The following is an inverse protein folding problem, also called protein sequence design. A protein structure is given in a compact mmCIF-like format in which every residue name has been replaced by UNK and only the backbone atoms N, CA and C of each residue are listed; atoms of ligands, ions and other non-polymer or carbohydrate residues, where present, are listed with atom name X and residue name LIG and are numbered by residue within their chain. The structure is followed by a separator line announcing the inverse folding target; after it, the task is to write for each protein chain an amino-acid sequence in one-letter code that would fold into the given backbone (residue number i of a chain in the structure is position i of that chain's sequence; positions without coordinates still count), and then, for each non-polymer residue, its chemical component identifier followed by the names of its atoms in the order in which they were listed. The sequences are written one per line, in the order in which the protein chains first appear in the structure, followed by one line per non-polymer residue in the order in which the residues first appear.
data_IF_463026010223
#
_entry.id   IF_463026010223
#
_cell.length_a   1.000
_cell.length_b   1.000
_cell.length_c   1.000
_cell.angle_alpha   90.00
_cell.angle_beta   90.00
_cell.angle_gamma   90.00
#
_symmetry.space_group_name_H-M   'P 1'
#
loop_
_entity.id
_entity.type
_entity.pdbx_description
1 polymer ?
#
# COMPACT_ATOMS: atom_id res chain seq x y z
N UNK A 1 2.69 12.86 34.95
CA UNK A 1 2.13 12.60 36.16
C UNK A 1 0.81 12.99 36.36
N UNK A 2 0.05 12.37 36.02
CA UNK A 2 -1.44 13.00 36.61
C UNK A 2 -1.88 12.50 37.70
N UNK A 3 -2.00 13.38 38.54
CA UNK A 3 -3.04 12.95 39.55
C UNK A 3 -3.98 13.10 39.75
N UNK A 4 -5.24 12.23 40.11
CA UNK A 4 -6.37 12.14 39.90
C UNK A 4 -7.18 12.76 41.69
N UNK A 5 -7.50 13.68 41.77
CA UNK A 5 -8.46 14.12 43.03
C UNK A 5 -10.51 13.46 42.26
N UNK A 6 -10.22 12.49 43.41
CA UNK A 6 -11.81 12.47 42.97
C UNK A 6 -12.41 13.65 44.28
N UNK A 7 -13.73 14.24 43.66
CA UNK A 7 -14.86 15.05 44.29
C UNK A 7 -16.04 14.41 43.71
N UNK A 8 -16.64 13.86 44.77
CA UNK A 8 -18.04 13.06 44.94
C UNK A 8 -19.25 14.77 44.62
N UNK A 9 -19.65 14.59 43.61
CA UNK A 9 -21.54 15.50 43.42
C UNK A 9 -21.96 15.07 42.39
N UNK A 10 -23.32 14.59 41.62
CA UNK A 10 -24.16 14.34 40.74
C UNK A 10 -24.79 15.48 39.71
N UNK A 11 -24.21 16.15 38.77
CA UNK A 11 -24.61 17.13 38.11
C UNK A 11 -23.50 16.92 36.72
N UNK A 12 -24.19 17.03 35.45
CA UNK A 12 -23.27 17.47 34.34
C UNK A 12 -22.23 18.17 34.04
N UNK A 13 -21.13 17.59 34.21
CA UNK A 13 -19.65 18.64 33.91
C UNK A 13 -19.48 19.29 32.70
N UNK A 14 -19.33 20.55 32.71
CA UNK A 14 -18.56 21.30 31.59
C UNK A 14 -17.38 20.61 31.82
N UNK A 15 -16.43 20.42 30.31
CA UNK A 15 -15.43 19.93 30.31
C UNK A 15 -14.71 21.30 29.46
N UNK A 16 -14.08 22.51 30.14
CA UNK A 16 -13.25 23.72 29.29
C UNK A 16 -11.93 22.89 29.06
N UNK A 17 -11.07 22.67 27.83
CA UNK A 17 -10.39 22.77 27.46
C UNK A 17 -9.36 24.47 27.24
N UNK A 18 -8.49 24.62 28.06
CA UNK A 18 -7.92 25.92 27.30
C UNK A 18 -6.59 25.69 26.80
N UNK A 19 -6.45 26.06 25.29
CA UNK A 19 -5.01 25.71 24.74
C UNK A 19 -4.54 27.32 25.00
N UNK A 20 -3.53 27.46 25.23
CA UNK A 20 -2.79 28.83 24.89
C UNK A 20 -2.01 29.22 23.86
N UNK A 21 -2.41 29.75 23.05
CA UNK A 21 -1.37 30.55 22.10
C UNK A 21 -2.71 30.75 20.36
N UNK A 22 -2.76 32.47 20.53
CA UNK A 22 -3.15 33.13 19.97
C UNK A 22 -3.13 33.22 18.37
N UNK A 23 -4.06 34.43 17.40
CA UNK A 23 -5.49 34.96 17.78
C UNK A 23 -6.80 34.55 16.97
N UNK A 24 -7.40 34.14 17.14
CA UNK A 24 -9.04 34.16 16.64
C UNK A 24 -9.91 33.82 17.19
N UNK A 25 -10.69 34.88 17.78
CA UNK A 25 -12.09 35.54 18.62
C UNK A 25 -12.77 34.32 18.08
N UNK A 26 -13.34 33.32 19.04
CA UNK A 26 -14.41 32.56 18.73
C UNK A 26 -15.88 33.33 19.39
N UNK A 27 -16.68 33.82 19.00
CA UNK A 27 -17.23 34.01 19.34
C UNK A 27 -18.80 32.98 19.09
N UNK A 28 -19.01 32.34 19.63
CA UNK A 28 -20.38 31.54 20.39
C UNK A 28 -21.45 32.03 20.35
N UNK A 29 -22.42 32.19 19.86
CA UNK A 29 -24.22 32.32 19.84
C UNK A 29 -24.57 31.13 19.62
N UNK A 30 -25.08 30.69 21.17
CA UNK A 30 -25.86 29.50 21.28
C UNK A 30 -26.98 30.28 20.82
N UNK A 31 -27.69 29.18 19.97
CA UNK A 31 -29.73 29.50 19.79
C UNK A 31 -29.80 27.67 19.69
N UNK A 32 -30.62 27.51 20.86
CA UNK A 32 -31.94 26.60 20.84
C UNK A 32 -32.74 26.06 20.23
N UNK A 33 -32.87 25.35 18.90
CA UNK A 33 -34.07 24.93 18.78
C UNK A 33 -34.59 24.24 18.77
N UNK A 34 -36.22 23.47 19.27
CA UNK A 34 -36.86 22.81 19.91
C UNK A 34 -36.58 22.31 18.77
N UNK A 35 -36.96 20.58 18.89
CA UNK A 35 -37.38 19.37 18.18
C UNK A 35 -39.18 19.13 17.67
N UNK A 36 -39.45 18.99 16.49
CA UNK A 36 -40.54 18.80 16.70
C UNK A 36 -40.73 17.20 16.51
N UNK A 37 -41.61 16.23 16.65
CA UNK A 37 -41.64 15.02 16.95
C UNK A 37 -41.93 13.99 15.15
N UNK A 38 -40.80 13.45 15.80
CA UNK A 38 -40.92 11.57 15.79
C UNK A 38 -39.47 11.21 15.59
N UNK A 39 -39.18 10.31 16.91
CA UNK A 39 -37.81 9.53 17.14
C UNK A 39 -37.06 9.12 16.45
N UNK A 40 -35.64 9.59 16.41
CA UNK A 40 -34.89 8.18 16.98
C UNK A 40 -33.75 9.25 17.58
N UNK A 41 -32.98 8.87 19.27
CA UNK A 41 -32.11 10.16 19.37
C UNK A 41 -30.28 10.29 19.08
N UNK A 42 -30.61 11.18 18.35
CA UNK A 42 -28.99 11.91 17.90
C UNK A 42 -28.72 13.14 18.61
N UNK A 43 -27.90 13.91 18.88
CA UNK A 43 -28.00 14.88 19.44
C UNK A 43 -27.12 15.71 17.91
N UNK A 44 -27.86 17.13 17.98
CA UNK A 44 -27.19 17.55 16.60
C UNK A 44 -26.12 18.47 17.01
N UNK A 45 -25.32 18.97 16.77
CA UNK A 45 -23.82 20.03 16.79
C UNK A 45 -24.13 21.15 15.60
N UNK A 46 -23.72 21.98 15.72
CA UNK A 46 -23.95 23.05 14.26
C UNK A 46 -22.78 23.64 14.88
N UNK A 47 -21.44 23.25 14.09
CA UNK A 47 -20.37 24.47 14.78
C UNK A 47 -20.35 25.45 13.68
N UNK A 48 -20.23 26.19 13.45
CA UNK A 48 -19.81 27.69 12.27
C UNK A 48 -18.63 28.32 12.73
N UNK A 49 -17.50 28.25 11.60
CA UNK A 49 -16.34 28.42 11.76
C UNK A 49 -16.49 29.51 10.99
N UNK A 50 -16.12 30.84 11.17
CA UNK A 50 -16.10 31.84 10.15
C UNK A 50 -14.52 32.21 10.27
N UNK A 51 -14.23 32.45 8.77
CA UNK A 51 -12.66 32.72 8.20
C UNK A 51 -13.11 34.30 7.48
N UNK A 52 -12.42 35.04 7.48
CA UNK A 52 -12.23 36.38 6.72
C UNK A 52 -12.65 35.60 4.82
N UNK A 53 -12.63 34.86 4.52
CA UNK A 53 -13.02 34.20 2.90
C UNK A 53 -13.71 33.35 2.83
N UNK A 54 -14.63 32.96 3.92
CA UNK A 54 -15.43 32.25 3.21
C UNK A 54 -16.41 31.38 4.31
N UNK A 55 -17.29 30.52 4.70
CA UNK A 55 -18.77 30.18 5.33
C UNK A 55 -18.23 28.79 5.00
N UNK A 56 -18.84 27.91 5.72
CA UNK A 56 -18.71 26.87 5.78
C UNK A 56 -19.56 26.03 6.58
N UNK A 57 -20.85 25.49 5.96
CA UNK A 57 -21.41 24.81 7.04
C UNK A 57 -21.23 23.75 6.82
N UNK A 58 -20.98 22.96 7.99
CA UNK A 58 -20.84 21.66 8.01
C UNK A 58 -21.95 20.69 9.20
N UNK A 59 -22.83 19.73 8.83
CA UNK A 59 -23.55 19.36 9.59
C UNK A 59 -23.29 17.83 10.07
N UNK A 60 -23.26 17.33 11.09
CA UNK A 60 -22.71 16.36 11.90
C UNK A 60 -23.94 15.43 12.22
N UNK A 61 -23.99 14.33 11.98
CA UNK A 61 -25.06 13.43 12.12
C UNK A 61 -24.64 12.51 13.12
N UNK A 62 -24.57 11.98 14.18
CA UNK A 62 -24.33 11.10 15.09
C UNK A 62 -25.65 10.37 15.09
N UNK A 63 -25.16 9.21 14.87
CA UNK A 63 -26.12 7.70 14.98
C UNK A 63 -25.49 6.88 15.65
N UNK A 64 -26.15 6.24 16.83
CA UNK A 64 -25.82 5.40 17.78
C UNK A 64 -26.11 4.12 17.05
N UNK A 65 -25.24 2.98 17.34
CA UNK A 65 -26.14 1.56 17.55
C UNK A 65 -25.23 0.56 17.92
N UNK A 66 -24.95 -0.69 19.06
CA UNK A 66 -24.32 -0.76 19.24
C UNK A 66 -23.61 -1.68 18.74
N UNK A 67 -22.10 -2.15 18.63
CA UNK A 67 -21.23 -2.43 18.23
C UNK A 67 -20.65 -2.14 16.66
N UNK A 68 -19.28 -1.41 16.91
CA UNK A 68 -18.10 -1.14 15.83
C UNK A 68 -19.02 0.50 15.53
N UNK A 69 -17.74 1.56 15.77
CA UNK A 69 -17.72 2.78 15.53
C UNK A 69 -16.97 3.63 13.61
N UNK A 70 -18.15 3.50 13.28
CA UNK A 70 -18.23 3.73 11.63
C UNK A 70 -18.19 5.58 11.75
N UNK A 71 -17.07 6.30 11.16
CA UNK A 71 -17.01 7.55 10.91
C UNK A 71 -17.31 7.64 9.58
N UNK A 72 -18.71 8.34 8.83
CA UNK A 72 -18.92 8.21 7.53
C UNK A 72 -18.50 9.91 7.60
N UNK A 73 -17.51 10.14 7.04
CA UNK A 73 -17.54 11.76 6.69
C UNK A 73 -18.17 11.92 5.27
N UNK A 74 -19.19 12.66 4.96
CA UNK A 74 -19.57 12.88 3.63
C UNK A 74 -19.78 13.90 3.49
N UNK A 75 -18.81 14.45 2.68
CA UNK A 75 -18.41 16.25 1.77
C UNK A 75 -19.89 16.02 1.10
N UNK A 76 -20.66 17.15 1.34
CA UNK A 76 -21.51 17.76 0.67
C UNK A 76 -20.82 18.99 0.03
N UNK A 77 -21.00 19.10 -1.67
CA UNK A 77 -21.02 19.82 -2.54
C UNK A 77 -19.80 21.45 -2.57
N UNK A 78 -18.81 21.43 -2.69
CA UNK A 78 -17.88 23.07 -2.64
C UNK A 78 -18.73 23.82 -3.98
N UNK A 79 -19.57 24.72 -3.66
CA UNK A 79 -19.61 25.70 -5.05
C UNK A 79 -18.58 26.80 -4.51
N UNK A 80 -18.07 26.83 -5.54
CA UNK A 80 -16.90 27.77 -5.40
C UNK A 80 -17.27 28.74 -6.69
N UNK A 81 -17.44 29.94 -5.76
CA UNK A 81 -17.45 31.20 -6.44
C UNK A 81 -16.24 32.21 -5.82
N UNK A 82 -15.12 32.21 -6.78
CA UNK A 82 -13.91 33.28 -6.69
C UNK A 82 -13.81 33.38 -7.63
N UNK A 83 -13.46 34.72 -7.98
CA UNK A 83 -12.96 35.73 -9.30
C UNK A 83 -11.28 35.51 -8.88
N UNK A 84 -10.84 35.66 -10.27
CA UNK A 84 -9.42 35.85 -10.54
C UNK A 84 -8.13 35.64 -9.45
N UNK A 85 -6.81 35.37 -9.51
CA UNK A 85 -6.19 34.99 -8.34
C UNK A 85 -5.17 36.81 -8.24
N UNK A 86 -4.88 37.52 -7.22
CA UNK A 86 -3.68 38.26 -7.67
C UNK A 86 -2.61 37.53 -7.35
N UNK A 87 -1.35 38.17 -8.31
CA UNK A 87 -0.36 37.89 -8.61
C UNK A 87 0.62 38.53 -6.79
N UNK A 88 1.18 36.66 -6.61
CA UNK A 88 2.17 36.70 -5.00
C UNK A 88 3.72 36.21 -5.99
N UNK A 89 3.97 36.70 -5.01
CA UNK A 89 6.14 36.48 -5.47
C UNK A 89 6.40 35.35 -5.19
N UNK A 90 7.39 34.51 -5.85
CA UNK A 90 8.11 33.71 -5.31
C UNK A 90 8.92 33.99 -3.61
N UNK A 91 8.81 32.82 -2.76
CA UNK A 91 9.74 32.81 -2.09
C UNK A 91 10.33 31.74 -2.02
N UNK A 92 11.62 31.50 -2.21
CA UNK A 92 12.59 30.24 -2.15
C UNK A 92 12.30 29.14 -1.37
N UNK A 93 12.29 27.68 -1.62
CA UNK A 93 11.63 26.44 -1.02
C UNK A 93 12.87 26.20 0.32
N UNK A 94 12.36 25.95 0.86
CA UNK A 94 13.47 25.37 1.90
C UNK A 94 13.28 23.76 1.95
N UNK A 95 14.03 23.10 2.31
CA UNK A 95 14.03 21.97 1.79
C UNK A 95 13.32 20.79 2.47
N UNK A 96 12.36 20.19 0.84
CA UNK A 96 11.06 19.26 1.89
C UNK A 96 11.93 17.91 1.85
N UNK A 97 11.16 17.45 2.56
CA UNK A 97 10.69 16.63 3.43
C UNK A 97 10.87 15.15 2.47
N UNK A 98 12.18 14.30 2.42
CA UNK A 98 12.21 13.42 1.38
C UNK A 98 11.17 12.12 1.84
N UNK A 99 10.65 11.55 0.47
CA UNK A 99 9.53 10.39 1.02
C UNK A 99 10.72 9.17 1.64
N UNK A 100 12.17 9.15 1.59
CA UNK A 100 12.65 8.28 2.30
C UNK A 100 12.62 8.61 3.93
N UNK A 101 12.40 10.03 4.27
CA UNK A 101 12.72 10.49 5.92
C UNK A 101 10.84 10.10 6.06
N UNK A 102 9.86 10.34 5.40
CA UNK A 102 8.51 9.74 6.31
C UNK A 102 8.17 8.55 5.88
N UNK A 103 8.57 7.59 5.19
CA UNK A 103 8.66 5.88 5.18
C UNK A 103 9.61 5.58 6.72
N UNK A 104 10.93 6.26 6.49
CA UNK A 104 11.74 5.78 8.18
C UNK A 104 10.91 5.97 9.07
N UNK A 105 9.93 7.12 9.27
CA UNK A 105 9.55 7.51 10.52
C UNK A 105 8.36 6.44 10.84
N UNK A 106 7.68 5.57 9.06
CA UNK A 106 6.52 4.77 9.82
C UNK A 106 7.01 3.40 9.44
N UNK A 107 8.47 3.00 9.19
CA UNK A 107 8.66 1.54 9.18
C UNK A 107 9.97 0.89 9.46
N UNK A 108 10.02 1.00 11.13
CA UNK A 108 10.55 -0.40 11.07
C UNK A 108 10.06 -1.22 11.02
N UNK A 109 9.90 -1.82 9.78
CA UNK A 109 9.58 -3.23 9.19
C UNK A 109 10.18 -4.09 9.76
N UNK A 110 9.92 -4.51 11.02
CA UNK A 110 11.00 -5.41 11.42
C UNK A 110 10.95 -6.89 10.41
N UNK A 111 12.16 -7.58 10.01
CA UNK A 111 12.20 -8.14 9.39
C UNK A 111 10.93 -9.68 9.69
N UNK A 112 10.63 -10.24 8.59
CA UNK A 112 10.05 -11.39 8.83
C UNK A 112 10.72 -12.46 9.30
N UNK A 113 10.16 -13.00 11.15
CA UNK A 113 10.70 -13.92 11.98
C UNK A 113 9.55 -15.58 11.36
N UNK A 114 9.76 -15.33 10.01
CA UNK A 114 9.10 -16.38 9.40
C UNK A 114 9.69 -17.32 9.29
N UNK A 115 9.98 -18.95 9.35
CA UNK A 115 10.24 -20.08 8.88
C UNK A 115 9.51 -20.85 7.95
N UNK A 116 9.86 -21.03 6.79
CA UNK A 116 9.00 -22.22 5.99
C UNK A 116 9.85 -23.45 5.82
N UNK A 117 8.31 -24.64 5.93
CA UNK A 117 8.78 -25.91 6.41
C UNK A 117 8.33 -26.81 5.06
N UNK A 118 9.09 -27.24 4.23
CA UNK A 118 8.15 -28.69 3.61
C UNK A 118 9.07 -29.65 3.42
N UNK A 119 8.05 -31.02 3.48
CA UNK A 119 8.62 -31.97 3.40
C UNK A 119 9.41 -32.31 2.10
N UNK A 120 10.57 -33.18 2.61
CA UNK A 120 11.50 -33.68 1.96
C UNK A 120 11.04 -34.93 0.81
N UNK A 121 11.84 -34.90 0.06
CA UNK A 121 11.37 -36.14 -0.67
C UNK A 121 11.26 -37.48 -0.37
N UNK A 122 11.92 -38.16 0.54
CA UNK A 122 11.52 -39.06 1.35
C UNK A 122 10.51 -39.15 2.17
N UNK A 123 9.87 -37.76 2.56
CA UNK A 123 8.30 -37.86 3.18
C UNK A 123 7.18 -36.96 2.55
N UNK A 124 7.11 -37.14 0.95
CA UNK A 124 6.05 -36.49 0.21
C UNK A 124 5.03 -36.37 0.18
N UNK A 125 4.28 -37.67 1.11
CA UNK A 125 3.39 -38.14 0.94
C UNK A 125 2.82 -37.59 2.77
N UNK A 126 3.35 -36.81 2.99
CA UNK A 126 3.36 -36.56 4.90
C UNK A 126 2.87 -34.69 4.94
N UNK A 127 2.00 -34.49 5.72
CA UNK A 127 1.73 -32.89 6.02
C UNK A 127 2.91 -32.82 7.72
N UNK A 128 3.76 -31.64 6.75
CA UNK A 128 4.62 -31.37 7.73
C UNK A 128 4.57 -30.85 9.19
N UNK A 129 3.16 -30.21 9.33
CA UNK A 129 2.40 -30.15 10.63
C UNK A 129 2.06 -31.01 11.05
N UNK A 130 1.83 -32.64 10.83
CA UNK A 130 1.16 -33.57 11.62
C UNK A 130 2.70 -34.23 12.11
N UNK A 131 3.90 -34.03 11.44
CA UNK A 131 5.46 -34.40 11.45
C UNK A 131 5.75 -33.85 12.88
N UNK A 132 5.63 -31.94 12.65
CA UNK A 132 5.91 -31.09 14.14
C UNK A 132 4.81 -31.51 15.55
N UNK A 133 3.88 -31.64 15.28
CA UNK A 133 2.92 -32.18 16.14
C UNK A 133 3.37 -33.62 17.02
N UNK A 134 3.84 -34.70 16.30
CA UNK A 134 4.11 -35.71 16.71
C UNK A 134 5.56 -35.92 17.18
N UNK A 135 6.49 -35.01 16.55
CA UNK A 135 8.04 -34.99 17.11
C UNK A 135 8.18 -34.05 18.01
N UNK A 136 7.26 -32.52 17.53
CA UNK A 136 7.67 -31.14 18.38
C UNK A 136 6.93 -30.81 19.23
N UNK A 137 5.63 -31.46 19.94
CA UNK A 137 4.50 -31.21 20.51
C UNK A 137 4.67 -29.91 21.60
N UNK A 138 5.63 -29.65 21.81
CA UNK A 138 5.94 -28.45 23.01
C UNK A 138 7.09 -27.66 22.45
N UNK A 139 7.51 -27.10 21.44
CA UNK A 139 8.42 -26.00 21.32
C UNK A 139 8.85 -25.38 22.06
N UNK A 140 10.05 -25.40 22.52
CA UNK A 140 10.78 -24.48 23.15
C UNK A 140 10.67 -22.90 22.75
N UNK A 141 10.57 -22.44 21.17
CA UNK A 141 10.77 -21.08 20.84
C UNK A 141 9.19 -20.41 20.57
N UNK A 142 8.73 -19.76 21.31
CA UNK A 142 7.70 -18.73 21.04
C UNK A 142 7.13 -18.80 19.92
N UNK A 143 6.14 -19.18 18.95
CA UNK A 143 5.33 -19.49 17.82
C UNK A 143 3.93 -18.30 18.39
N UNK A 144 3.89 -17.71 17.58
CA UNK A 144 2.95 -16.64 16.90
C UNK A 144 1.71 -17.44 16.19
N UNK A 145 1.94 -17.64 14.93
CA UNK A 145 1.26 -18.22 14.30
C UNK A 145 1.74 -19.49 13.58
N UNK A 146 1.06 -20.36 13.53
CA UNK A 146 1.29 -21.55 12.30
C UNK A 146 0.13 -21.03 11.19
N UNK A 147 1.12 -21.62 10.00
CA UNK A 147 -0.12 -21.44 8.62
C UNK A 147 -0.15 -22.59 7.59
N UNK A 148 -0.76 -23.48 7.01
CA UNK A 148 -0.59 -24.61 6.08
C UNK A 148 -0.29 -23.51 5.21
N UNK A 149 0.54 -23.65 4.13
CA UNK A 149 1.07 -23.37 2.91
C UNK A 149 0.60 -24.92 1.38
N UNK A 150 1.03 -23.87 0.60
CA UNK A 150 0.54 -25.19 -0.87
C UNK A 150 1.75 -25.81 -0.34
N UNK A 151 1.85 -27.36 -0.50
CA UNK A 151 2.69 -28.23 -1.23
C UNK A 151 3.00 -29.12 0.07
N UNK A 152 2.24 -29.23 1.00
CA UNK A 152 2.11 -29.81 2.32
C UNK A 152 3.03 -29.20 3.35
N UNK A 153 3.26 -28.26 3.23
CA UNK A 153 4.12 -27.63 3.88
C UNK A 153 3.94 -26.64 5.11
N UNK A 154 4.54 -25.74 5.75
CA UNK A 154 3.73 -25.20 7.02
C UNK A 154 4.54 -23.85 6.97
N UNK A 155 3.94 -22.69 7.18
CA UNK A 155 4.63 -21.05 7.29
C UNK A 155 5.16 -21.31 9.27
N UNK A 156 5.80 -21.12 9.90
CA UNK A 156 6.00 -20.71 11.04
C UNK A 156 6.26 -19.21 11.61
N UNK A 157 5.56 -18.17 11.95
CA UNK A 157 5.75 -17.30 12.74
C UNK A 157 6.38 -17.05 14.09
N UNK A 158 7.58 -17.01 14.53
CA UNK A 158 8.05 -16.64 15.56
C UNK A 158 8.18 -15.14 15.97
N UNK A 159 8.69 -14.94 17.36
CA UNK A 159 8.83 -13.24 17.78
C UNK A 159 10.31 -12.57 17.45
N UNK A 160 11.30 -13.55 17.29
CA UNK A 160 12.45 -12.78 17.03
C UNK A 160 13.39 -13.95 16.12
N UNK A 161 14.61 -13.56 15.29
CA UNK A 161 15.31 -13.96 14.22
C UNK A 161 15.92 -14.59 15.17
N UNK A 162 16.02 -14.89 16.30
CA UNK A 162 16.65 -16.04 17.60
C UNK A 162 16.25 -17.47 17.48
N UNK A 163 14.94 -17.03 17.45
CA UNK A 163 14.07 -18.28 17.87
C UNK A 163 13.86 -18.90 16.46
N UNK A 164 14.11 -18.30 15.06
CA UNK A 164 14.21 -19.10 14.11
C UNK A 164 15.41 -20.12 13.88
N UNK A 165 16.73 -19.24 14.25
CA UNK A 165 17.64 -20.17 14.19
C UNK A 165 17.60 -20.93 15.14
N UNK A 166 17.21 -21.31 16.72
CA UNK A 166 16.98 -22.49 17.01
C UNK A 166 15.71 -22.95 17.05
N UNK A 167 14.76 -22.53 16.15
CA UNK A 167 14.10 -23.60 15.57
C UNK A 167 14.47 -24.65 14.39
N UNK A 168 15.60 -24.13 13.62
CA UNK A 168 16.54 -24.77 12.78
C UNK A 168 17.00 -25.98 13.28
N UNK A 169 17.89 -25.53 13.97
CA UNK A 169 18.69 -26.09 14.98
C UNK A 169 17.97 -27.53 15.31
N UNK A 170 16.58 -27.40 15.74
CA UNK A 170 16.23 -28.07 16.98
C UNK A 170 15.67 -29.00 15.92
N UNK A 171 15.01 -28.89 14.98
CA UNK A 171 15.22 -29.64 13.71
C UNK A 171 15.77 -30.74 13.25
N UNK A 172 17.11 -29.79 13.04
CA UNK A 172 17.94 -30.46 12.63
C UNK A 172 19.06 -31.30 13.61
N UNK A 173 18.87 -31.51 14.59
CA UNK A 173 19.13 -32.30 16.02
C UNK A 173 18.70 -33.59 15.71
N UNK A 174 17.68 -33.35 15.46
CA UNK A 174 16.38 -35.08 15.09
C UNK A 174 16.71 -35.58 14.05
N UNK A 175 17.04 -36.87 13.82
CA UNK A 175 17.39 -37.30 13.12
C UNK A 175 16.17 -37.48 11.81
N UNK A 176 15.15 -37.88 12.41
CA UNK A 176 13.20 -38.27 11.93
C UNK A 176 12.71 -36.65 11.16
N UNK A 177 13.30 -35.46 12.19
CA UNK A 177 13.12 -34.27 11.69
C UNK A 177 14.16 -34.10 10.28
N UNK A 178 15.48 -34.03 10.47
CA UNK A 178 15.99 -33.63 9.63
C UNK A 178 16.14 -34.40 8.13
N UNK A 179 15.90 -35.65 8.30
CA UNK A 179 15.65 -36.36 7.13
C UNK A 179 14.37 -36.31 6.65
N UNK A 180 12.85 -35.83 6.61
CA UNK A 180 11.97 -35.34 6.60
C UNK A 180 11.13 -33.71 6.14
N UNK A 181 11.84 -33.26 7.34
CA UNK A 181 11.76 -31.72 6.50
C UNK A 181 12.67 -30.69 6.34
N UNK A 182 12.70 -29.88 5.12
CA UNK A 182 13.36 -29.30 4.49
C UNK A 182 13.40 -27.83 5.13
N UNK A 183 13.98 -26.81 5.92
CA UNK A 183 13.71 -25.95 6.20
C UNK A 183 14.22 -25.08 5.50
N UNK A 184 13.26 -22.96 4.86
CA UNK A 184 13.68 -22.35 3.88
C UNK A 184 12.99 -21.18 4.69
N UNK A 185 14.11 -20.27 5.12
CA UNK A 185 13.63 -18.92 5.13
C UNK A 185 13.23 -18.16 4.16
N UNK A 186 11.89 -17.18 4.01
CA UNK A 186 11.63 -16.62 3.15
C UNK A 186 12.59 -15.82 2.29
N UNK A 187 13.19 -16.04 0.98
CA UNK A 187 14.04 -15.48 0.28
C UNK A 187 13.37 -14.26 -0.10
N UNK A 188 13.97 -13.01 -0.31
CA UNK A 188 13.80 -11.93 -1.50
C UNK A 188 13.17 -12.55 -3.12
N UNK A 189 12.13 -12.44 -3.40
CA UNK A 189 11.96 -12.55 -4.92
C UNK A 189 12.50 -12.18 -5.76
N UNK A 190 13.01 -12.51 -6.84
CA UNK A 190 13.85 -11.99 -8.02
C UNK A 190 13.13 -10.58 -8.46
N UNK A 191 13.82 -9.85 -9.07
CA UNK A 191 13.32 -8.41 -9.76
C UNK A 191 12.52 -9.06 -10.97
N UNK A 192 11.45 -8.02 -11.75
CA UNK A 192 10.97 -8.33 -12.99
C UNK A 192 11.38 -7.03 -14.38
N UNK A 193 11.63 -7.53 -15.28
CA UNK A 193 11.90 -6.64 -16.46
C UNK A 193 10.74 -6.55 -17.11
N UNK A 194 10.13 -5.88 -18.00
CA UNK A 194 9.06 -5.82 -19.04
C UNK A 194 9.68 -5.36 -20.42
N UNK A 195 9.39 -6.57 -21.67
CA UNK A 195 9.30 -6.03 -22.50
C UNK A 195 8.49 -5.29 -23.28
N UNK A 196 8.37 -4.07 -23.96
CA UNK A 196 7.21 -3.80 -24.62
C UNK A 196 7.11 -4.22 -26.17
N UNK A 197 5.70 -3.69 -26.55
CA UNK A 197 5.68 -3.93 -27.66
C UNK A 197 6.19 -4.97 -29.01
N UNK A 198 6.13 -6.52 -27.85
CA UNK A 198 6.50 -7.53 -28.85
C UNK A 198 5.34 -7.79 -29.72
N UNK A 199 5.46 -8.26 -31.20
CA UNK A 199 4.29 -8.76 -31.79
C UNK A 199 4.15 -9.88 -31.39
N UNK A 200 2.93 -10.38 -31.71
CA UNK A 200 2.20 -11.78 -31.08
C UNK A 200 2.46 -12.97 -31.36
N UNK A 201 3.27 -12.95 -32.75
CA UNK A 201 3.75 -13.53 -33.32
C UNK A 201 5.29 -14.58 -32.80
N UNK A 202 5.93 -13.45 -32.28
CA UNK A 202 6.89 -13.72 -31.46
C UNK A 202 6.89 -14.44 -30.33
N UNK A 203 8.10 -15.65 -31.09
CA UNK A 203 7.63 -17.01 -30.11
C UNK A 203 8.78 -16.90 -28.89
N UNK A 204 8.65 -17.78 -27.81
CA UNK A 204 10.00 -17.10 -26.46
C UNK A 204 11.29 -17.96 -26.91
N UNK A 205 11.40 -18.47 -27.94
CA UNK A 205 12.79 -18.89 -27.85
C UNK A 205 13.54 -17.40 -28.96
N UNK A 206 12.98 -17.03 -29.41
CA UNK A 206 13.03 -15.70 -29.99
C UNK A 206 14.17 -14.65 -29.45
N UNK A 207 13.10 -14.78 -28.23
CA UNK A 207 13.28 -14.21 -26.94
C UNK A 207 14.46 -14.10 -25.90
N UNK A 208 14.53 -15.23 -25.73
CA UNK A 208 16.01 -16.34 -25.14
C UNK A 208 17.02 -15.89 -25.95
N UNK A 209 17.02 -16.42 -27.02
CA UNK A 209 17.80 -15.75 -28.03
C UNK A 209 18.45 -14.27 -27.98
N UNK A 210 18.07 -13.69 -28.41
CA UNK A 210 18.19 -11.87 -28.09
C UNK A 210 18.57 -11.87 -27.23
N UNK A 211 18.20 -12.26 -25.80
CA UNK A 211 18.72 -12.21 -24.47
C UNK A 211 19.94 -12.45 -23.99
N UNK A 212 20.21 -13.84 -25.11
CA UNK A 212 21.74 -14.20 -24.46
C UNK A 212 22.58 -13.55 -25.67
N UNK A 213 22.41 -13.00 -27.19
CA UNK A 213 23.30 -12.53 -27.94
C UNK A 213 23.55 -11.15 -27.04
N UNK A 214 22.85 -10.20 -26.88
CA UNK A 214 22.56 -9.03 -26.79
C UNK A 214 23.12 -8.10 -25.53
N UNK A 215 22.66 -9.77 -24.17
CA UNK A 215 23.05 -9.13 -22.66
C UNK A 215 23.46 -9.98 -22.11
N UNK A 216 24.19 -11.27 -22.70
CA UNK A 216 25.02 -12.61 -22.20
C UNK A 216 24.20 -13.14 -20.96
N UNK A 217 22.95 -13.24 -21.37
CA UNK A 217 22.05 -14.52 -20.29
C UNK A 217 21.78 -15.32 -21.14
N UNK A 218 22.59 -16.35 -20.54
CA UNK A 218 22.62 -17.88 -21.17
C UNK A 218 21.43 -18.67 -20.58
N UNK A 219 20.92 -18.07 -19.41
CA UNK A 219 19.86 -18.96 -18.80
C UNK A 219 18.77 -18.67 -19.49
N UNK A 220 17.69 -19.34 -19.46
CA UNK A 220 16.48 -19.09 -19.95
C UNK A 220 16.02 -18.24 -18.57
N UNK A 221 15.45 -16.72 -18.93
CA UNK A 221 14.21 -16.49 -18.14
C UNK A 221 13.08 -16.57 -18.39
N UNK A 222 12.45 -16.62 -16.78
CA UNK A 222 11.50 -17.15 -16.53
C UNK A 222 9.97 -16.28 -16.75
N UNK A 223 9.33 -16.46 -17.81
CA UNK A 223 8.14 -15.53 -18.83
C UNK A 223 6.89 -15.76 -17.70
N UNK A 224 6.66 -14.46 -16.83
CA UNK A 224 5.78 -14.69 -15.66
C UNK A 224 4.19 -14.92 -16.69
N UNK A 225 3.86 -13.62 -17.23
CA UNK A 225 3.18 -13.29 -17.62
C UNK A 225 2.90 -12.31 -19.23
N UNK A 226 2.07 -12.54 -20.20
CA UNK A 226 1.87 -10.95 -21.11
C UNK A 226 0.48 -10.28 -20.60
N UNK A 227 0.78 -8.93 -20.87
CA UNK A 227 0.29 -7.88 -20.77
C UNK A 227 -0.11 -7.36 -22.51
N UNK A 228 -1.47 -6.75 -22.36
CA UNK A 228 -1.81 -6.66 -24.10
C UNK A 228 -1.25 -5.17 -24.18
N UNK A 229 -0.65 -5.15 -25.48
CA UNK A 229 0.20 -3.76 -25.88
C UNK A 229 -0.99 -2.95 -26.13
N UNK A 230 -0.16 -1.40 -26.86
CA UNK A 230 -0.92 -0.42 -27.07
C UNK A 230 -1.31 -0.42 -28.44
N UNK A 231 -0.56 -1.25 -29.42
CA UNK A 231 -0.64 -1.54 -30.28
C UNK A 231 -1.50 -2.70 -30.65
N UNK A 232 -2.79 -2.71 -31.77
CA UNK A 232 -2.96 -4.16 -31.74
C UNK A 232 -2.04 -5.17 -32.48
N UNK A 233 -2.10 -6.36 -32.34
CA UNK A 233 -1.13 -7.18 -32.44
C UNK A 233 0.36 -7.49 -31.99
N UNK A 234 0.32 -6.61 -30.83
CA UNK A 234 1.89 -6.96 -29.49
C UNK A 234 0.86 -6.85 -28.63
N UNK A 235 2.16 -7.45 -27.76
CA UNK A 235 2.02 -7.65 -26.20
C UNK A 235 3.45 -7.15 -25.38
N UNK A 236 3.03 -6.87 -24.22
CA UNK A 236 3.74 -6.51 -23.59
C UNK A 236 4.38 -7.54 -22.63
N UNK A 237 5.79 -8.44 -22.34
CA UNK A 237 6.05 -9.57 -21.94
C UNK A 237 6.91 -9.27 -20.57
N UNK A 238 6.08 -9.72 -19.31
CA UNK A 238 6.94 -9.86 -18.06
C UNK A 238 7.49 -10.77 -17.61
N UNK A 239 9.01 -10.97 -17.66
CA UNK A 239 9.92 -11.62 -17.17
C UNK A 239 10.48 -11.47 -15.67
N UNK A 240 10.73 -12.60 -14.75
CA UNK A 240 10.89 -12.83 -13.57
C UNK A 240 12.85 -12.42 -14.06
N UNK A 241 13.89 -11.91 -13.05
CA UNK A 241 15.13 -11.96 -13.93
C UNK A 241 16.05 -11.38 -12.44
N UNK A 242 16.76 -12.66 -12.28
CA UNK A 242 18.06 -12.67 -11.41
C UNK A 242 18.81 -11.12 -11.31
N UNK A 243 19.03 -11.13 -10.04
CA UNK A 243 19.94 -9.75 -9.73
C UNK A 243 21.13 -9.64 -11.27
N UNK A 244 22.10 -10.68 -11.29
CA UNK A 244 22.52 -10.02 -12.08
C UNK A 244 22.02 -9.89 -13.82
N UNK A 245 21.26 -10.56 -14.36
CA UNK A 245 20.47 -10.71 -15.23
C UNK A 245 19.84 -9.21 -15.34
N UNK A 246 19.14 -8.55 -14.19
CA UNK A 246 18.53 -7.91 -14.44
C UNK A 246 19.39 -6.48 -14.64
N UNK A 247 20.43 -6.18 -14.04
CA UNK A 247 21.41 -5.13 -14.21
C UNK A 247 21.97 -4.82 -15.61
N UNK A 248 22.08 -5.99 -16.33
CA UNK A 248 22.74 -6.22 -17.71
C UNK A 248 21.58 -5.71 -18.67
N UNK A 249 20.40 -6.13 -18.53
CA UNK A 249 19.08 -5.72 -18.96
C UNK A 249 18.23 -4.05 -19.20
N UNK A 250 18.66 -3.65 -17.45
CA UNK A 250 18.42 -2.72 -16.70
C UNK A 250 19.76 -1.64 -17.92
N UNK A 251 20.91 -2.10 -17.82
CA UNK A 251 21.87 -1.00 -18.62
C UNK A 251 21.67 -1.15 -20.21
N UNK A 252 21.14 -2.32 -20.90
CA UNK A 252 20.94 -2.40 -21.95
C UNK A 252 19.83 -1.88 -22.72
N UNK A 253 18.62 -1.64 -21.81
CA UNK A 253 17.89 -0.55 -22.04
C UNK A 253 16.72 -0.51 -23.45
N UNK A 254 16.89 -1.38 -24.58
CA UNK A 254 16.32 -2.11 -25.20
C UNK A 254 17.14 -3.24 -26.12
N UNK A 255 16.11 -4.01 -26.21
CA UNK A 255 16.69 -5.18 -26.93
C UNK A 255 16.10 -5.40 -28.52
N UNK A 256 17.12 -5.81 -29.21
CA UNK A 256 16.52 -5.89 -30.78
C UNK A 256 16.30 -7.28 -31.14
N UNK A 257 14.97 -7.16 -31.42
CA UNK A 257 14.12 -8.97 -32.06
C UNK A 257 13.40 -8.37 -33.00
N UNK A 258 13.94 -8.84 -34.15
CA UNK A 258 13.51 -9.46 -35.81
C UNK A 258 13.40 -7.67 -36.53
N UNK A 259 14.85 -7.53 -36.35
CA UNK A 259 14.86 -5.90 -36.41
C UNK A 259 14.30 -5.08 -35.73
N UNK A 260 13.53 -4.74 -34.42
CA UNK A 260 13.01 -4.12 -34.15
C UNK A 260 13.48 -3.63 -32.41
N UNK A 261 13.99 -2.35 -32.33
CA UNK A 261 14.20 -2.12 -30.78
C UNK A 261 13.07 -2.04 -29.94
N UNK A 262 13.41 -2.96 -29.06
CA UNK A 262 12.02 -2.97 -28.26
C UNK A 262 12.29 -2.33 -26.58
N UNK A 263 11.48 -1.71 -26.07
CA UNK A 263 11.57 -1.08 -24.60
C UNK A 263 11.63 -2.03 -23.61
N UNK A 264 13.62 -1.97 -22.98
CA UNK A 264 13.15 -2.74 -21.93
C UNK A 264 12.91 -2.14 -20.73
N UNK A 265 12.46 -1.91 -19.40
CA UNK A 265 11.95 -1.36 -18.51
C UNK A 265 12.00 -2.98 -16.93
N UNK A 266 12.22 -1.91 -15.87
CA UNK A 266 11.90 -2.43 -14.96
C UNK A 266 10.61 -2.32 -14.58
N UNK A 267 9.91 -3.84 -14.17
CA UNK A 267 8.36 -4.14 -13.99
C UNK A 267 8.43 -4.11 -12.52
N UNK A 268 7.06 -3.23 -11.87
CA UNK A 268 6.62 -3.38 -10.39
C UNK A 268 5.19 -3.85 -10.41
N UNK A 269 5.11 -4.77 -9.65
CA UNK A 269 3.81 -5.74 -9.73
C UNK A 269 3.35 -4.79 -8.50
N UNK A 270 3.30 -3.48 -8.55
CA UNK A 270 1.78 -2.33 -7.70
C UNK A 270 1.19 -2.66 -8.08
N UNK A 271 -0.46 -2.91 -7.85
CA UNK A 271 -1.37 -3.66 -8.31
C UNK A 271 -2.23 -1.26 -7.79
N UNK A 272 -2.58 -1.19 -8.38
CA UNK A 272 -3.35 0.36 -8.36
C UNK A 272 -4.84 -0.23 -8.68
N UNK A 273 -5.88 0.43 -7.19
CA UNK A 273 -7.29 -0.12 -7.36
C UNK A 273 -7.90 0.43 -8.55
N UNK A 274 -8.80 0.26 -9.53
CA UNK A 274 -9.37 1.14 -10.56
C UNK A 274 -10.54 1.53 -10.02
N UNK A 275 -10.90 1.21 -8.77
CA UNK A 275 -11.97 1.76 -8.37
C UNK A 275 -11.62 3.38 -7.29
N UNK A 276 -10.92 3.04 -5.99
CA UNK A 276 -10.93 3.97 -5.28
C UNK A 276 -9.22 4.85 -5.50
N UNK A 277 -8.50 4.14 -6.78
CA UNK A 277 -7.16 4.46 -7.16
C UNK A 277 -6.03 4.50 -6.21
N UNK A 278 -6.40 3.37 -4.96
CA UNK A 278 -5.10 3.20 -3.82
C UNK A 278 -4.37 1.90 -4.17
N UNK A 279 -3.21 1.81 -3.66
CA UNK A 279 -2.79 0.63 -3.79
C UNK A 279 -3.01 -0.74 -3.29
N UNK A 280 -2.03 -1.91 -3.66
CA UNK A 280 -1.89 -3.43 -3.00
C UNK A 280 -3.28 -3.93 -3.21
N UNK A 281 -4.51 -3.44 -3.98
CA UNK A 281 -5.48 -4.41 -3.67
C UNK A 281 -6.36 -4.18 -5.28
N UNK A 282 -7.42 -4.68 -5.88
CA UNK A 282 -8.11 -4.37 -7.10
C UNK A 282 -9.82 -3.93 -6.51
N UNK A 283 -9.95 -3.60 -7.34
CA UNK A 283 -11.42 -3.24 -7.20
C UNK A 283 -12.42 -4.10 -6.60
N UNK A 284 -12.04 -5.54 -7.09
CA UNK A 284 -12.89 -6.34 -6.65
C UNK A 284 -12.89 -6.51 -5.01
N UNK A 285 -11.73 -6.12 -4.56
CA UNK A 285 -11.24 -6.16 -3.13
C UNK A 285 -11.45 -4.16 -2.44
N UNK A 286 -11.82 -4.32 -2.63
CA UNK A 286 -11.69 -2.21 -2.58
C UNK A 286 -12.76 -2.08 -1.10
N UNK A 287 -12.65 -2.08 -0.37
CA UNK A 287 -13.34 -1.22 0.85
C UNK A 287 -13.80 -0.14 0.62
N UNK A 288 -13.72 0.62 -0.77
CA UNK A 288 -14.18 1.93 -1.08
C UNK A 288 -15.92 1.63 -1.27
N UNK A 289 -16.65 1.77 -0.74
CA UNK A 289 -17.62 2.22 -1.54
C UNK A 289 -18.40 3.09 -2.76
N UNK A 290 -17.52 4.22 -3.02
CA UNK A 290 -17.99 5.36 -3.61
C UNK A 290 -16.41 5.49 -4.48
N UNK A 291 -16.32 5.05 -6.36
CA UNK A 291 -15.26 4.87 -6.56
C UNK A 291 -14.42 6.76 -6.89
N UNK A 292 -13.15 6.78 -6.96
CA UNK A 292 -12.46 7.87 -6.79
C UNK A 292 -11.63 7.69 -8.35
N UNK A 293 -12.21 9.43 -8.82
CA UNK A 293 -11.10 9.64 -10.10
C UNK A 293 -9.53 9.78 -9.79
N UNK A 294 -9.07 9.22 -10.72
CA UNK A 294 -8.01 9.41 -11.22
C UNK A 294 -7.10 10.91 -11.42
N UNK A 295 -7.96 11.25 -12.18
CA UNK A 295 -7.62 12.72 -12.42
C UNK A 295 -8.03 13.79 -11.54
N UNK A 296 -9.70 14.19 -11.12
CA UNK A 296 -9.96 14.77 -10.27
C UNK A 296 -10.00 14.93 -9.07
N UNK A 297 -9.64 13.74 -8.21
CA UNK A 297 -10.18 12.86 -7.30
C UNK A 297 -11.61 12.79 -6.64
N UNK A 298 -12.26 12.99 -7.68
CA UNK A 298 -13.94 13.32 -6.87
C UNK A 298 -14.50 12.02 -7.11
N UNK A 299 -15.84 11.91 -6.61
CA UNK A 299 -16.34 10.84 -6.59
C UNK A 299 -16.99 10.16 -7.71
N UNK A 300 -16.54 10.24 -8.93
CA UNK A 300 -16.87 9.29 -10.20
C UNK A 300 -15.88 8.41 -10.69
N UNK A 301 -16.41 7.38 -11.43
CA UNK A 301 -15.31 6.68 -12.38
C UNK A 301 -14.37 7.58 -13.13
N UNK A 302 -13.13 7.26 -13.33
CA UNK A 302 -12.05 7.93 -13.81
C UNK A 302 -12.68 7.94 -15.60
N UNK A 303 -12.78 7.32 -16.10
CA UNK A 303 -13.55 7.18 -17.66
C UNK A 303 -14.92 8.26 -17.71
N UNK A 304 -15.87 8.69 -16.42
CA UNK A 304 -16.58 10.20 -16.69
C UNK A 304 -16.06 11.15 -16.02
N UNK A 305 -15.18 11.37 -16.11
CA UNK A 305 -14.26 13.04 -15.63
C UNK A 305 -14.33 13.55 -16.24
N UNK A 306 -14.97 15.18 -16.28
CA UNK A 306 -15.00 16.07 -16.97
C UNK A 306 -14.57 17.70 -16.27
N UNK A 307 -13.66 17.53 -15.06
CA UNK A 307 -13.01 17.94 -14.45
C UNK A 307 -11.74 18.52 -15.79
N UNK A 308 -11.52 19.81 -15.65
CA UNK A 308 -10.24 20.26 -16.04
C UNK A 308 -8.96 20.17 -15.28
N UNK A 309 -9.16 20.19 -13.86
CA UNK A 309 -8.31 20.03 -12.97
C UNK A 309 -7.88 18.65 -12.59
N UNK A 310 -6.78 18.71 -12.45
CA UNK A 310 -5.84 17.63 -12.38
C UNK A 310 -5.14 17.35 -11.03
N UNK A 311 -5.84 16.57 -10.01
CA UNK A 311 -5.53 16.14 -8.50
C UNK A 311 -5.01 14.71 -8.38
N UNK A 312 -4.21 14.45 -8.10
CA UNK A 312 -3.94 12.82 -7.42
C UNK A 312 -4.92 12.92 -6.24
N UNK A 313 -5.67 12.02 -6.10
CA UNK A 313 -6.13 11.65 -4.79
C UNK A 313 -5.52 10.91 -3.32
N UNK A 314 -3.98 9.85 -4.07
CA UNK A 314 -3.58 9.16 -3.05
C UNK A 314 -2.30 10.42 -2.16
N UNK A 315 -2.13 11.41 -3.32
CA UNK A 315 -1.04 12.47 -2.74
C UNK A 315 -2.06 13.37 -1.83
N UNK A 316 -3.31 13.95 -2.75
CA UNK A 316 -3.86 15.13 -1.33
C UNK A 316 -4.42 14.58 -0.39
N UNK A 317 -5.08 12.91 -0.35
CA UNK A 317 -5.16 12.61 1.10
C UNK A 317 -3.86 12.09 1.76
N UNK A 318 -3.06 11.84 1.74
CA UNK A 318 -1.49 11.82 2.36
C UNK A 318 -1.10 12.64 3.13
N UNK A 319 -1.48 14.00 1.85
CA UNK A 319 -0.96 15.75 2.20
C UNK A 319 -2.07 16.07 3.39
N UNK A 320 -3.10 15.36 3.18
CA UNK A 320 -4.30 15.83 4.48
C UNK A 320 -4.17 15.22 5.96
N UNK A 321 -3.92 13.60 6.07
CA UNK A 321 -3.55 12.80 6.96
C UNK A 321 -2.00 12.85 7.74
N UNK A 322 -1.23 13.27 6.80
CA UNK A 322 -0.04 13.18 7.45
C UNK A 322 0.65 14.30 7.42
N UNK A 323 0.11 15.57 6.84
CA UNK A 323 0.70 17.13 7.02
C UNK A 323 1.84 16.91 6.00
N UNK A 324 1.76 15.91 5.09
CA UNK A 324 2.84 16.23 3.84
C UNK A 324 2.95 17.13 3.25
N UNK A 325 3.62 17.67 2.00
CA UNK A 325 3.29 18.41 0.83
C UNK A 325 4.02 18.18 -0.51
N UNK A 326 3.59 16.98 -0.59
CA UNK A 326 3.98 16.16 -2.16
C UNK A 326 2.85 16.60 -3.06
N UNK A 327 3.33 16.86 -4.37
CA UNK A 327 2.86 17.54 -5.59
C UNK A 327 1.61 17.08 -5.48
N UNK A 328 0.60 17.09 -5.78
CA UNK A 328 -1.10 16.52 -5.51
C UNK A 328 -1.21 17.20 -6.80
N UNK A 329 -1.00 18.06 -7.89
CA UNK A 329 -1.72 18.36 -9.54
C UNK A 329 -1.12 17.77 -10.10
N UNK A 330 -1.17 16.42 -10.23
CA UNK A 330 -0.98 15.18 -11.43
C UNK A 330 -1.87 13.92 -11.15
N UNK A 331 -1.82 13.31 -12.58
CA UNK A 331 -3.01 11.92 -12.82
C UNK A 331 -2.53 10.98 -11.61
N UNK A 332 -3.01 10.30 -11.66
CA UNK A 332 -2.88 9.13 -10.37
C UNK A 332 -1.50 7.96 -11.14
N UNK A 333 -1.78 7.93 -12.52
CA UNK A 333 -0.52 7.56 -12.98
C UNK A 333 0.83 7.73 -13.21
N UNK A 334 1.04 9.15 -13.52
CA UNK A 334 2.11 9.83 -12.96
C UNK A 334 3.18 8.95 -12.26
N UNK A 335 4.14 8.76 -13.17
CA UNK A 335 5.62 8.08 -12.77
C UNK A 335 6.22 8.54 -11.71
N UNK A 336 5.99 10.02 -11.44
CA UNK A 336 6.62 10.81 -10.59
C UNK A 336 5.70 11.20 -9.50
N UNK A 337 4.28 10.26 -9.24
CA UNK A 337 3.80 10.39 -8.16
C UNK A 337 4.57 9.99 -7.06
N UNK A 338 4.61 10.74 -5.91
CA UNK A 338 5.28 10.74 -4.16
C UNK A 338 4.47 9.75 -3.82
N UNK A 339 3.86 9.20 -3.62
CA UNK A 339 2.70 7.90 -2.93
C UNK A 339 2.94 6.95 -3.80
N UNK A 340 3.27 6.33 -5.14
CA UNK A 340 3.64 5.83 -5.92
C UNK A 340 5.04 5.24 -5.72
N UNK A 341 6.12 6.16 -5.98
CA UNK A 341 7.21 5.97 -5.60
C UNK A 341 7.64 5.65 -4.25
N UNK A 342 6.53 5.65 -3.78
CA UNK A 342 6.89 5.01 -2.60
C UNK A 342 6.63 3.55 -2.67
N UNK A 343 5.69 3.45 -2.76
CA UNK A 343 5.36 2.09 -2.83
C UNK A 343 6.09 1.40 -3.72
N UNK A 344 6.71 1.94 -4.85
CA UNK A 344 8.16 1.37 -5.23
C UNK A 344 9.17 0.98 -4.28
N UNK A 345 9.70 2.22 -3.56
CA UNK A 345 10.85 1.75 -2.70
C UNK A 345 10.01 0.56 -1.57
N UNK A 346 9.42 0.51 -1.13
CA UNK A 346 8.58 -0.71 -0.09
C UNK A 346 8.51 -1.65 -1.51
N UNK A 347 8.19 -2.27 -2.56
CA UNK A 347 8.20 -3.19 -3.37
C UNK A 347 9.91 -3.56 -3.54
N UNK A 348 10.49 -2.76 -3.89
CA UNK A 348 12.11 -2.84 -4.02
C UNK A 348 12.82 -3.58 -3.24
N UNK A 349 12.34 -3.37 -1.37
CA UNK A 349 13.12 -4.10 -0.64
C UNK A 349 12.74 -5.51 -0.35
N UNK A 350 11.21 -5.63 -0.73
CA UNK A 350 11.12 -7.44 -1.35
C UNK A 350 11.26 -7.86 -2.43
N UNK A 351 12.52 -7.40 -2.86
CA UNK A 351 13.47 -7.79 -3.99
C UNK A 351 14.70 -8.17 -4.13
N UNK A 352 15.02 -9.09 -4.35
CA UNK A 352 16.22 -9.35 -5.09
C UNK A 352 16.96 -8.93 -5.69
N UNK A 353 17.30 -7.59 -5.23
CA UNK A 353 18.13 -6.18 -6.44
C UNK A 353 19.81 -7.15 -6.56
#
# INVERSE_FOLDING_TARGET
MIDIFRSKEDGPKEILFYSQASPSRIIAARRKLNPGQTGDQGKTFVIKQQTNQSITEIQIFGTANRNDIKHLIQLTSITANHPAPPSLQRKSPNPSTTYAEVTKKHQASKKPTTLLLYPMKSAEKEEVLEILKREIARPSTKIKYVQKIKNKGVAVRLERDQEVEELIQTINSKETLKSTIETKKPGKRHPSIIIYNLPDETIEDEVQEALAINADIKERLNIRFKLSGRQPGTAHWILETPSESFYKLKRLGKLPIHWTMHQVREFFHIKRCNKCQGFRHLAKDCPSNRPSCGSCAGHHPTTKCRSSQVVCINCAMHNQFHGTRFPAYHHTSDSGCSCYLGEVALYKETRDY
#
